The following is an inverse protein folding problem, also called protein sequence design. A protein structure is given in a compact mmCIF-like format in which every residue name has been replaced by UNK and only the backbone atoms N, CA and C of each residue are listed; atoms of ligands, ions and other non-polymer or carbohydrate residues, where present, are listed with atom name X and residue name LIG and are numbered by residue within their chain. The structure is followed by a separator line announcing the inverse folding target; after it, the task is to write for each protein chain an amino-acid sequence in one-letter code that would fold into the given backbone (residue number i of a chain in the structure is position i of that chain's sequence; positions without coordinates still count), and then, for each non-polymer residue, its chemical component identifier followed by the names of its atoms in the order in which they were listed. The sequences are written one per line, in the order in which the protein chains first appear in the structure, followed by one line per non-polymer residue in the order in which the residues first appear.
data_IF_978944774679
#
_entry.id   IF_978944774679
#
_cell.length_a   1.000
_cell.length_b   1.000
_cell.length_c   1.000
_cell.angle_alpha   90.00
_cell.angle_beta   90.00
_cell.angle_gamma   90.00
#
_symmetry.space_group_name_H-M   'P 1'
#
loop_
_entity.id
_entity.type
_entity.pdbx_description
1 polymer ?
#
# COMPACT_ATOMS: atom_id res chain seq x y z
N UNK A 1 2.28 -14.82 20.18
CA UNK A 1 2.41 -14.58 18.99
C UNK A 1 3.40 -13.52 18.72
N UNK A 2 4.34 -13.12 18.28
CA UNK A 2 5.39 -11.93 17.92
C UNK A 2 4.63 -11.51 17.13
N UNK A 3 3.92 -10.36 17.50
CA UNK A 3 3.99 -8.79 16.50
C UNK A 3 5.45 -8.30 15.93
N UNK A 4 5.83 -8.30 14.51
CA UNK A 4 6.93 -7.80 14.37
C UNK A 4 6.52 -6.00 15.02
N UNK A 5 7.97 -5.78 15.46
CA UNK A 5 8.02 -4.84 15.99
C UNK A 5 7.88 -3.86 15.21
N UNK A 6 7.32 -2.24 16.10
CA UNK A 6 6.57 -1.20 15.62
C UNK A 6 7.04 -0.57 14.25
N UNK A 7 6.77 -0.93 12.95
CA UNK A 7 6.91 -0.18 11.68
C UNK A 7 6.22 1.18 11.87
N UNK A 8 7.14 1.74 11.54
CA UNK A 8 6.26 3.05 11.20
C UNK A 8 6.26 2.86 9.25
N UNK A 9 4.68 3.96 9.19
CA UNK A 9 4.60 4.07 7.90
C UNK A 9 4.49 5.20 7.27
N UNK A 10 5.06 4.66 6.01
CA UNK A 10 5.24 6.63 5.32
C UNK A 10 4.21 6.48 3.92
N UNK A 11 4.08 7.07 3.58
CA UNK A 11 2.92 7.32 2.67
C UNK A 11 3.49 8.72 1.59
N UNK A 12 3.70 7.69 0.20
CA UNK A 12 3.71 8.97 -1.02
C UNK A 12 2.79 9.59 -0.84
N UNK A 13 3.13 10.90 -1.90
CA UNK A 13 1.91 11.78 -2.55
C UNK A 13 1.33 11.18 -3.70
N UNK A 14 1.65 10.02 -4.26
CA UNK A 14 1.12 9.21 -5.21
C UNK A 14 -0.01 8.14 -5.18
N UNK A 15 0.79 7.70 -3.46
CA UNK A 15 -0.56 6.78 -3.09
C UNK A 15 -1.89 7.68 -2.11
N UNK A 16 -1.73 8.90 -1.36
CA UNK A 16 -2.04 9.03 -1.26
C UNK A 16 -3.45 9.78 -1.97
N UNK A 17 -3.17 10.43 -2.88
CA UNK A 17 -3.70 10.93 -4.75
C UNK A 17 -4.47 9.44 -4.80
N UNK A 18 -3.99 8.61 -5.10
CA UNK A 18 -4.36 7.20 -5.46
C UNK A 18 -5.83 6.95 -4.49
N UNK A 19 -5.68 7.21 -3.54
CA UNK A 19 -6.91 6.59 -2.43
C UNK A 19 -7.82 7.59 -2.31
N UNK A 20 -7.71 8.60 -2.77
CA UNK A 20 -8.71 9.92 -2.87
C UNK A 20 -9.58 9.29 -3.87
N UNK A 21 -9.03 8.74 -5.31
CA UNK A 21 -9.67 8.31 -5.85
C UNK A 21 -10.78 7.21 -5.62
N UNK A 22 -10.40 6.32 -4.44
CA UNK A 22 -11.67 5.69 -3.81
C UNK A 22 -12.28 5.91 -3.02
N UNK A 23 -12.06 6.93 -2.71
CA UNK A 23 -13.37 7.40 -1.31
C UNK A 23 -13.39 9.17 -1.67
N UNK A 24 -14.60 9.50 -1.74
CA UNK A 24 -15.16 10.84 -1.45
C UNK A 24 -15.66 11.01 -0.26
N UNK A 25 -14.63 12.11 0.01
CA UNK A 25 -14.34 12.89 1.62
C UNK A 25 -13.24 12.48 2.53
N UNK A 26 -12.34 11.73 2.48
CA UNK A 26 -11.45 11.40 3.49
C UNK A 26 -10.55 12.75 3.46
N UNK A 27 -10.91 13.16 4.45
CA UNK A 27 -9.91 14.50 5.42
C UNK A 27 -8.36 14.42 5.76
N UNK A 28 -8.36 13.32 6.11
CA UNK A 28 -6.53 13.13 5.69
C UNK A 28 -6.39 11.65 4.78
N UNK A 29 -6.07 11.54 3.54
CA UNK A 29 -5.84 10.57 3.20
C UNK A 29 -4.40 9.25 3.61
N UNK A 30 -3.69 10.35 3.88
CA UNK A 30 -2.30 9.66 4.28
C UNK A 30 -2.42 8.99 5.68
N UNK A 31 -3.01 9.05 6.75
CA UNK A 31 -3.19 9.03 8.14
C UNK A 31 -4.20 7.97 7.86
N UNK A 32 -4.98 7.77 6.98
CA UNK A 32 -5.99 6.79 6.81
C UNK A 32 -4.96 5.76 6.35
N UNK A 33 -4.59 5.76 5.12
CA UNK A 33 -3.27 4.42 4.51
C UNK A 33 -2.79 4.34 5.74
N UNK A 34 -1.87 5.45 6.34
CA UNK A 34 -0.59 4.58 7.53
C UNK A 34 -1.17 3.76 8.44
N UNK A 35 -2.66 4.06 9.22
CA UNK A 35 -3.39 3.07 10.24
C UNK A 35 -3.52 1.97 9.28
N UNK A 36 -3.60 1.99 7.84
CA UNK A 36 -4.56 0.64 7.12
C UNK A 36 -3.35 -0.35 7.25
N UNK A 37 -2.48 0.40 6.55
CA UNK A 37 -0.73 -0.84 6.44
C UNK A 37 -0.89 -1.37 7.28
N UNK A 38 -0.35 -0.51 8.59
CA UNK A 38 -0.04 -0.39 9.81
C UNK A 38 -0.94 -2.01 10.38
N UNK A 39 -2.14 -1.86 10.15
CA UNK A 39 -3.16 -3.08 10.96
C UNK A 39 -2.79 -3.95 9.95
N UNK A 40 -3.07 -3.78 8.77
CA UNK A 40 -2.11 -5.52 7.86
C UNK A 40 -1.24 -6.31 7.96
N UNK A 41 -0.04 -5.56 8.11
CA UNK A 41 0.98 -6.02 8.32
C UNK A 41 1.16 -6.50 10.01
N UNK A 42 0.35 -5.73 10.84
CA UNK A 42 0.65 -6.90 12.07
C UNK A 42 -0.31 -7.50 12.30
N UNK A 43 -1.20 -7.74 11.47
CA UNK A 43 -1.97 -8.82 11.22
C UNK A 43 -1.61 -10.25 10.61
N UNK A 44 -0.01 -9.60 9.79
CA UNK A 44 0.52 -10.43 9.04
C UNK A 44 -0.16 -10.62 7.38
N UNK A 45 -0.70 -10.16 7.24
CA UNK A 45 -1.73 -9.45 5.78
C UNK A 45 -0.68 -9.38 4.71
N UNK A 46 0.71 -9.94 4.68
CA UNK A 46 1.57 -9.44 3.83
C UNK A 46 2.29 -10.66 2.53
N UNK A 47 2.50 -9.82 2.27
CA UNK A 47 3.03 -10.86 0.75
C UNK A 47 4.12 -10.16 -0.10
N UNK A 48 5.30 -11.45 -1.14
CA UNK A 48 6.58 -10.64 -1.34
C UNK A 48 5.40 -10.19 -2.59
N UNK A 49 5.80 -8.91 -3.53
CA UNK A 49 5.41 -8.36 -4.68
C UNK A 49 6.13 -8.66 -5.44
N UNK A 50 6.42 -8.24 -6.97
CA UNK A 50 7.12 -7.79 -7.49
C UNK A 50 8.36 -6.69 -7.44
N UNK A 51 9.64 -6.29 -7.84
CA UNK A 51 10.78 -5.88 -7.80
C UNK A 51 11.46 -5.56 -6.35
N UNK A 52 10.72 -6.57 -5.06
CA UNK A 52 11.35 -6.26 -3.79
C UNK A 52 10.12 -5.68 -3.22
N UNK A 53 8.94 -5.00 -3.70
CA UNK A 53 7.91 -4.99 -2.83
C UNK A 53 7.45 -5.63 -1.96
N UNK A 54 6.57 -5.13 -1.14
CA UNK A 54 5.78 -5.62 -0.26
C UNK A 54 4.11 -5.68 -0.78
N UNK A 55 3.36 -6.19 -0.41
CA UNK A 55 1.86 -6.50 -0.76
C UNK A 55 1.36 -6.34 0.22
N UNK A 56 0.71 -5.34 1.11
CA UNK A 56 -0.17 -5.56 2.67
C UNK A 56 -1.29 -5.65 1.69
N UNK A 57 -2.09 -6.72 2.31
CA UNK A 57 -4.12 -6.31 2.28
C UNK A 57 -4.65 -5.91 3.31
N UNK A 58 -5.59 -5.31 2.88
CA UNK A 58 -6.52 -4.63 4.59
C UNK A 58 -6.73 -5.48 5.14
N UNK A 59 -7.37 -5.16 6.10
CA UNK A 59 -7.71 -6.02 6.98
C UNK A 59 -9.49 -5.98 7.20
N UNK A 60 -9.99 -4.73 6.98
CA UNK A 60 -11.26 -4.54 7.13
C UNK A 60 -12.01 -4.54 5.56
N UNK A 61 -11.23 -4.53 4.43
CA UNK A 61 -11.57 -4.78 2.96
C UNK A 61 -10.38 -5.14 1.95
N UNK A 62 -10.63 -6.75 2.38
CA UNK A 62 -9.52 -7.47 1.57
C UNK A 62 -9.25 -7.39 0.06
N UNK A 63 -10.20 -6.35 -1.01
CA UNK A 63 -10.23 -5.99 -1.90
C UNK A 63 -9.00 -4.71 -2.30
N UNK A 64 -8.62 -4.11 -1.08
CA UNK A 64 -7.83 -2.98 -0.99
C UNK A 64 -6.55 -3.58 -0.74
N UNK A 65 -5.18 -3.78 -1.23
CA UNK A 65 -3.92 -4.08 -1.56
C UNK A 65 -3.11 -2.92 -1.62
N UNK A 66 -2.59 -2.29 -0.39
CA UNK A 66 -1.32 -1.77 -0.35
C UNK A 66 0.07 -2.14 -0.80
N UNK A 67 0.72 -1.32 -2.15
CA UNK A 67 2.14 -1.72 -2.57
C UNK A 67 3.51 -0.93 -1.22
N UNK A 68 4.43 -1.97 -0.37
CA UNK A 68 5.24 -1.17 0.34
C UNK A 68 6.22 -1.64 -0.41
N UNK A 69 7.19 -0.42 0.10
CA UNK A 69 8.70 -1.05 -0.06
C UNK A 69 9.13 -0.75 1.66
N UNK A 70 9.69 -1.57 1.88
CA UNK A 70 10.25 -2.18 3.63
C UNK A 70 11.68 -1.89 3.06
N UNK A 71 12.00 -0.71 4.06
CA UNK A 71 12.92 -0.29 4.47
C UNK A 71 13.55 -0.93 5.76
N UNK A 72 14.37 -2.25 5.30
CA UNK A 72 14.18 -3.13 6.92
C UNK A 72 16.06 -2.21 7.43
N UNK A 73 16.63 -1.31 7.27
CA UNK A 73 17.53 -0.70 7.74
C UNK A 73 17.01 0.47 9.15
N UNK A 74 16.26 0.91 8.23
CA UNK A 74 14.74 2.10 8.42
C UNK A 74 14.03 1.67 9.69
N UNK A 75 13.84 0.50 9.28
CA UNK A 75 12.32 0.07 10.43
C UNK A 75 11.12 0.37 9.41
N UNK A 76 11.25 0.87 8.36
CA UNK A 76 9.95 1.86 7.75
C UNK A 76 9.50 1.18 6.37
N UNK A 77 8.16 1.16 6.60
CA UNK A 77 7.01 0.91 5.64
C UNK A 77 6.65 2.31 4.38
N UNK A 78 7.68 2.23 3.20
CA UNK A 78 7.01 3.53 2.23
C UNK A 78 5.86 3.09 1.72
N UNK A 79 5.21 3.37 1.64
CA UNK A 79 3.54 3.17 0.46
C UNK A 79 3.67 3.64 -0.80
N UNK A 80 3.78 2.91 -1.35
CA UNK A 80 4.12 3.68 -3.04
C UNK A 80 3.36 3.96 -3.75
N UNK A 81 2.07 2.92 -3.49
CA UNK A 81 0.59 2.79 -4.35
C UNK A 81 -0.48 1.86 -3.71
N UNK A 82 -1.54 1.84 -4.36
CA UNK A 82 -2.04 1.05 -3.80
C UNK A 82 -3.30 0.39 -5.25
N UNK A 83 -4.02 -0.76 -4.81
CA UNK A 83 -5.17 -1.08 -6.24
C UNK A 83 -6.45 -1.78 -5.17
N UNK A 84 -7.56 -1.97 -5.95
CA UNK A 84 -8.39 -3.12 -5.86
C UNK A 84 -8.23 -3.79 -6.78
N UNK A 85 -8.39 -4.82 -5.94
CA UNK A 85 -8.92 -6.31 -6.49
C UNK A 85 -10.27 -6.71 -7.23
N UNK A 86 -10.70 -7.44 -7.99
CA UNK A 86 -12.17 -7.61 -8.77
C UNK A 86 -12.38 -6.80 -9.71
N UNK A 87 -13.58 -6.93 -10.30
CA UNK A 87 -13.95 -6.80 -11.47
C UNK A 87 -14.82 -5.31 -11.20
N UNK A 88 -15.50 -5.24 -10.02
CA UNK A 88 -16.02 -3.47 -9.91
C UNK A 88 -14.66 -2.52 -8.84
N UNK A 89 -13.34 -2.82 -9.42
CA UNK A 89 -12.05 -1.92 -8.39
C UNK A 89 -12.12 -0.35 -8.95
N UNK A 90 -12.12 0.28 -8.01
CA UNK A 90 -12.35 1.81 -8.16
C UNK A 90 -11.21 1.98 -8.45
N UNK A 91 -9.83 1.66 -8.58
CA UNK A 91 -8.86 1.62 -8.57
C UNK A 91 -8.17 0.35 -9.44
N UNK A 92 -8.09 0.01 -10.49
CA UNK A 92 -7.97 -1.20 -11.14
C UNK A 92 -6.21 -1.32 -10.86
N UNK A 93 -5.35 -2.32 -10.76
CA UNK A 93 -4.49 -2.88 -10.72
C UNK A 93 -3.74 -2.71 -11.97
N UNK A 94 -4.05 -2.38 -12.80
CA UNK A 94 -3.58 -2.39 -14.61
C UNK A 94 -3.29 -0.72 -14.56
N UNK A 95 -3.19 0.02 -13.80
CA UNK A 95 -2.94 1.64 -13.43
C UNK A 95 -1.21 1.64 -12.66
N UNK A 96 -1.03 0.70 -11.98
CA UNK A 96 -0.07 0.27 -10.98
C UNK A 96 0.88 -0.02 -11.69
N UNK A 97 1.00 -0.25 -13.51
CA UNK A 97 1.94 -0.52 -13.72
C UNK A 97 2.88 0.06 -14.34
N UNK A 98 2.44 1.85 -14.32
CA UNK A 98 2.60 2.81 -14.96
C UNK A 98 3.55 3.55 -14.30
N UNK A 99 4.10 3.21 -13.26
CA UNK A 99 5.19 3.30 -12.21
C UNK A 99 6.36 2.16 -12.58
N UNK A 100 6.62 1.73 -13.78
CA UNK A 100 8.02 1.43 -14.14
C UNK A 100 8.57 2.28 -14.64
N UNK A 101 9.90 2.69 -13.92
CA UNK A 101 10.68 3.48 -15.03
C UNK A 101 11.05 2.55 -16.22
N UNK A 102 11.03 3.56 -17.41
CA UNK A 102 11.33 3.40 -18.90
C UNK A 102 12.20 2.56 -18.44
N UNK A 103 12.35 1.53 -19.01
CA UNK A 103 13.60 1.13 -19.61
C UNK A 103 14.53 1.85 -20.87
N UNK A 104 15.43 3.09 -20.40
CA UNK A 104 16.28 3.22 -21.26
C UNK A 104 17.16 1.76 -21.72
N UNK A 105 16.26 1.45 -23.27
CA UNK A 105 17.16 1.33 -24.17
C UNK A 105 17.93 1.87 -25.20
#
# INVERSE_FOLDING_TARGET
MNSPPGVTVAVTDHAADRYRQRVRGTLDARTDVAGRVARGWAAGRVEPGERGAMRVTDVEDRSLVFVCRHDVRGGELVVITLWEEGDEARVPRRFTDALEPRRRS
#
